data_IF_431237748046
#
_entry.id   IF_431237748046
#
_cell.length_a   1.000
_cell.length_b   1.000
_cell.length_c   1.000
_cell.angle_alpha   90.00
_cell.angle_beta   90.00
_cell.angle_gamma   90.00
#
_symmetry.space_group_name_H-M   'P 1'
#
loop_
_entity.id
_entity.type
_entity.pdbx_description
1 polymer ?
#
# COMPACT_ATOMS: atom_id res chain seq x y z
N UNK A 1 -15.26 -26.12 -25.58
CA UNK A 1 -14.34 -26.46 -24.34
C UNK A 1 -14.18 -25.23 -23.00
N UNK A 2 -14.39 -25.77 -22.08
CA UNK A 2 -14.65 -24.77 -20.94
C UNK A 2 -13.33 -25.18 -19.85
N UNK A 3 -13.45 -24.14 -19.80
CA UNK A 3 -12.21 -24.14 -19.00
C UNK A 3 -12.25 -24.23 -17.00
N UNK A 4 -12.05 -25.43 -16.89
CA UNK A 4 -12.39 -25.86 -15.51
C UNK A 4 -10.98 -25.42 -14.71
N UNK A 5 -10.93 -23.95 -14.38
CA UNK A 5 -9.54 -23.87 -13.17
C UNK A 5 -10.10 -24.93 -11.84
N UNK A 6 -9.13 -25.92 -12.19
CA UNK A 6 -9.09 -26.93 -10.45
C UNK A 6 -8.29 -25.78 -9.64
N UNK A 7 -9.03 -25.89 -8.86
CA UNK A 7 -8.15 -25.62 -7.60
C UNK A 7 -8.10 -26.89 -6.32
N UNK A 8 -7.52 -27.39 -6.27
CA UNK A 8 -7.39 -28.66 -5.06
C UNK A 8 -7.68 -28.03 -4.15
N UNK A 9 -8.36 -29.47 -3.31
CA UNK A 9 -9.08 -29.55 -2.34
C UNK A 9 -7.93 -29.03 -0.90
N UNK A 10 -8.21 -28.36 0.37
CA UNK A 10 -7.65 -28.48 1.42
C UNK A 10 -8.66 -28.02 2.49
N UNK A 11 -9.69 -27.79 2.62
CA UNK A 11 -10.47 -27.33 3.75
C UNK A 11 -9.69 -25.60 4.20
N UNK A 12 -8.97 -25.08 3.39
CA UNK A 12 -9.03 -23.83 3.19
C UNK A 12 -9.57 -22.36 2.74
N UNK A 13 -9.74 -21.24 3.84
CA UNK A 13 -10.96 -20.80 3.37
C UNK A 13 -10.06 -19.65 2.28
N UNK A 14 -10.93 -18.65 1.24
CA UNK A 14 -9.84 -17.63 0.79
C UNK A 14 -9.02 -16.48 2.00
N UNK A 15 -9.73 -16.68 3.16
CA UNK A 15 -8.98 -15.91 3.81
C UNK A 15 -7.78 -16.14 3.90
N UNK A 16 -7.33 -17.77 4.12
CA UNK A 16 -6.26 -18.20 4.87
C UNK A 16 -5.21 -17.95 3.29
N UNK A 17 -5.69 -18.45 2.17
CA UNK A 17 -4.80 -17.95 1.24
C UNK A 17 -4.42 -16.35 0.51
N UNK A 18 -5.45 -15.85 1.41
CA UNK A 18 -4.84 -14.20 1.07
C UNK A 18 -3.90 -14.12 2.28
N UNK A 19 -4.46 -14.62 3.17
CA UNK A 19 -3.14 -14.25 4.54
C UNK A 19 -1.86 -14.74 4.47
N UNK A 20 -1.47 -15.42 3.28
CA UNK A 20 -0.17 -15.80 3.06
C UNK A 20 0.47 -15.08 2.06
N UNK A 21 -0.24 -14.14 1.34
CA UNK A 21 0.09 -13.20 0.79
C UNK A 21 1.34 -12.16 1.38
N UNK A 22 1.56 -11.38 0.60
CA UNK A 22 2.42 -10.09 1.00
C UNK A 22 1.45 -9.45 0.70
N UNK A 23 1.35 -8.29 1.73
CA UNK A 23 0.37 -6.86 1.66
C UNK A 23 0.40 -6.15 0.84
N UNK A 24 1.26 -5.82 0.24
CA UNK A 24 1.21 -5.02 -1.20
C UNK A 24 0.88 -5.79 -2.72
N UNK A 25 0.56 -7.12 -2.57
CA UNK A 25 -0.04 -7.96 -3.64
C UNK A 25 -1.57 -8.14 -2.96
N UNK A 26 -2.14 -7.11 -2.34
CA UNK A 26 -3.72 -7.38 -2.25
C UNK A 26 -3.65 -6.09 -2.27
N UNK A 27 -5.00 -5.72 -3.28
CA UNK A 27 -5.32 -4.37 -3.60
C UNK A 27 -6.27 -3.81 -2.52
N UNK A 28 -6.19 -2.25 -2.63
CA UNK A 28 -6.65 -1.50 -1.29
C UNK A 28 -8.59 -1.71 -1.17
N UNK A 29 -8.85 -1.96 -2.49
CA UNK A 29 -10.43 -2.34 -3.04
C UNK A 29 -11.05 -3.63 -2.67
N UNK A 30 -10.03 -4.96 -2.53
CA UNK A 30 -10.04 -6.01 -2.39
C UNK A 30 -10.19 -6.32 -0.66
N UNK A 31 -9.32 -5.27 -0.21
CA UNK A 31 -8.94 -5.19 1.08
C UNK A 31 -10.24 -4.49 2.33
N UNK A 32 -10.70 -3.77 1.52
CA UNK A 32 -12.37 -3.22 1.92
C UNK A 32 -13.29 -4.50 2.07
N UNK A 33 -13.30 -4.79 0.33
CA UNK A 33 -14.32 -5.47 -0.03
C UNK A 33 -14.26 -7.25 1.02
N UNK A 34 -13.17 -7.69 1.85
CA UNK A 34 -12.98 -8.80 2.56
C UNK A 34 -13.57 -7.95 3.91
N UNK A 35 -13.28 -6.78 4.78
CA UNK A 35 -13.70 -6.24 5.84
C UNK A 35 -14.90 -5.68 5.77
N UNK A 36 -15.57 -5.76 4.46
CA UNK A 36 -17.10 -5.92 4.28
C UNK A 36 -17.86 -7.08 4.70
N UNK A 37 -17.18 -8.19 3.81
CA UNK A 37 -17.65 -9.20 4.51
C UNK A 37 -17.39 -10.13 5.34
N UNK A 38 -16.79 -9.53 6.84
CA UNK A 38 -16.03 -9.91 8.10
C UNK A 38 -14.86 -10.95 7.80
N UNK A 39 -14.35 -10.42 6.82
CA UNK A 39 -12.89 -11.13 6.18
C UNK A 39 -11.82 -10.55 6.77
N UNK A 40 -11.26 -10.67 8.12
CA UNK A 40 -10.06 -9.80 8.20
C UNK A 40 -8.47 -10.51 7.98
N UNK A 41 -7.81 -10.25 7.33
CA UNK A 41 -6.16 -10.59 6.92
C UNK A 41 -5.35 -10.14 7.90
N UNK A 42 -4.48 -10.65 8.45
CA UNK A 42 -3.44 -10.51 9.51
C UNK A 42 -2.89 -9.14 8.89
N UNK A 43 -2.24 -8.15 9.92
CA UNK A 43 -1.66 -6.64 9.79
C UNK A 43 -0.36 -6.91 8.43
N UNK A 44 -0.38 -5.80 8.25
CA UNK A 44 0.93 -5.62 7.53
C UNK A 44 2.26 -5.54 8.45
N UNK A 45 3.14 -6.57 8.22
CA UNK A 45 4.46 -6.05 8.78
C UNK A 45 5.43 -4.92 8.61
N UNK A 46 5.72 -4.46 9.07
CA UNK A 46 6.29 -2.98 8.10
C UNK A 46 8.12 -3.08 8.87
N UNK A 47 9.05 -2.85 8.15
CA UNK A 47 10.23 -3.06 7.90
C UNK A 47 10.92 -1.67 7.87
N UNK A 48 12.23 -1.35 8.22
CA UNK A 48 13.31 -1.01 7.80
C UNK A 48 13.42 -0.69 6.24
N UNK A 49 13.20 0.74 5.60
CA UNK A 49 13.09 0.84 3.74
C UNK A 49 12.20 0.43 3.29
N UNK A 50 11.22 -0.24 3.95
CA UNK A 50 9.95 -0.94 3.18
C UNK A 50 9.53 0.76 2.14
N UNK A 51 8.48 0.65 1.03
CA UNK A 51 8.04 1.32 0.73
C UNK A 51 6.53 1.83 1.36
N UNK A 52 6.17 2.55 1.47
CA UNK A 52 4.61 2.89 2.03
C UNK A 52 4.00 4.17 1.27
N UNK A 53 2.78 4.02 0.79
CA UNK A 53 2.03 5.32 0.54
C UNK A 53 0.50 5.32 0.93
N UNK A 54 0.00 6.48 1.47
CA UNK A 54 -1.46 6.64 2.44
C UNK A 54 -2.57 5.66 1.53
N UNK A 55 -3.15 5.19 2.72
CA UNK A 55 -4.46 4.80 1.86
C UNK A 55 -5.53 5.72 1.50
N UNK A 56 -6.30 5.25 0.54
CA UNK A 56 -7.32 5.98 -0.26
C UNK A 56 -7.97 6.43 0.64
N UNK A 57 -8.62 5.61 1.52
CA UNK A 57 -9.64 5.99 2.50
C UNK A 57 -9.19 7.25 4.04
N UNK A 58 -7.90 6.79 4.04
CA UNK A 58 -7.38 7.33 5.23
C UNK A 58 -7.24 9.20 5.36
N UNK A 59 -7.42 9.44 4.48
CA UNK A 59 -7.51 10.93 4.22
C UNK A 59 -8.99 11.24 3.52
N UNK A 60 -9.59 12.00 4.70
CA UNK A 60 -11.16 12.73 3.91
C UNK A 60 -10.37 13.97 3.86
N UNK A 61 -10.69 14.00 2.82
CA UNK A 61 -9.54 15.65 2.37
C UNK A 61 -10.07 16.45 2.34
N UNK A 62 -10.11 17.12 3.99
CA UNK A 62 -10.91 18.66 4.86
C UNK A 62 -10.48 19.77 4.20
N UNK A 63 -9.25 19.82 3.04
CA UNK A 63 -8.72 20.71 2.48
C UNK A 63 -7.67 20.35 1.29
N UNK A 64 -7.82 21.17 0.52
CA UNK A 64 -7.42 20.35 -0.95
C UNK A 64 -5.53 20.10 -1.23
N UNK A 65 -5.00 19.97 -0.07
CA UNK A 65 -3.19 19.50 -0.32
C UNK A 65 -3.46 18.41 0.45
N UNK A 66 -4.24 18.08 1.08
CA UNK A 66 -4.37 16.51 2.08
C UNK A 66 -4.23 15.52 0.81
N UNK A 67 -5.20 15.66 -0.32
CA UNK A 67 -5.21 14.83 -1.93
C UNK A 67 -3.74 14.68 -2.38
N UNK A 68 -2.94 15.42 -2.23
CA UNK A 68 -1.75 15.48 -2.71
C UNK A 68 -0.75 14.52 -2.21
N UNK A 69 -1.06 14.49 -0.54
CA UNK A 69 -0.44 13.52 0.18
C UNK A 69 -0.72 11.68 0.09
N UNK A 70 -1.75 11.73 -0.69
CA UNK A 70 -2.23 10.26 -1.11
C UNK A 70 -1.29 9.69 -2.51
N UNK A 71 -0.84 11.38 -2.82
CA UNK A 71 -0.32 10.53 -4.37
C UNK A 71 1.34 10.27 -4.21
N UNK A 72 1.72 10.84 -2.90
CA UNK A 72 3.40 10.33 -2.51
C UNK A 72 3.23 8.97 -2.13
N UNK A 73 4.76 8.50 -2.48
CA UNK A 73 5.55 7.31 -1.91
C UNK A 73 6.63 7.89 -1.07
N UNK A 74 6.49 7.15 0.38
CA UNK A 74 7.65 6.97 0.84
C UNK A 74 7.85 5.89 0.88
N UNK A 75 9.23 5.74 1.76
CA UNK A 75 9.89 4.58 2.75
C UNK A 75 10.30 5.32 4.38
N UNK A 76 10.20 3.96 4.59
CA UNK A 76 10.25 3.46 6.41
C UNK A 76 11.69 3.87 6.67
N UNK A 77 11.40 5.25 7.89
CA UNK A 77 13.09 5.09 8.21
C UNK A 77 13.04 4.41 9.52
N UNK A 78 12.30 4.30 10.44
CA UNK A 78 11.79 3.83 11.68
C UNK A 78 10.75 3.05 11.93
N UNK A 79 11.07 2.18 12.50
CA UNK A 79 9.71 1.28 13.48
C UNK A 79 9.47 1.64 14.40
N UNK A 80 9.54 2.67 15.39
CA UNK A 80 9.45 2.18 17.14
C UNK A 80 7.98 1.38 17.52
N UNK A 81 6.84 0.57 16.70
CA UNK A 81 5.93 -0.02 17.34
C UNK A 81 5.37 -0.69 15.96
N UNK A 82 4.43 -1.89 16.19
CA UNK A 82 3.29 -1.90 15.51
C UNK A 82 2.70 -0.86 14.65
N UNK A 83 2.13 -0.54 15.48
CA UNK A 83 1.09 0.95 14.80
C UNK A 83 1.96 2.25 14.71
N UNK A 84 2.81 2.36 15.35
CA UNK A 84 3.74 3.58 14.74
C UNK A 84 4.73 3.45 13.62
N UNK A 85 5.28 4.25 12.99
CA UNK A 85 5.87 4.16 11.66
C UNK A 85 6.35 5.40 11.77
N UNK A 86 7.88 5.64 11.33
CA UNK A 86 8.35 7.04 10.74
C UNK A 86 8.61 7.07 9.34
N UNK A 87 8.33 7.66 8.69
CA UNK A 87 8.58 7.60 7.24
C UNK A 87 9.08 9.16 6.71
N UNK A 88 10.22 9.07 5.54
CA UNK A 88 10.24 10.15 4.94
C UNK A 88 9.33 10.15 3.03
N UNK A 89 8.29 10.98 3.44
CA UNK A 89 8.64 11.54 1.64
C UNK A 89 9.05 12.45 0.46
N UNK A 90 8.80 12.90 -0.16
CA UNK A 90 9.20 13.75 -1.33
C UNK A 90 9.39 15.12 -0.35
N UNK A 91 9.01 15.43 0.58
CA UNK A 91 8.68 16.77 0.98
C UNK A 91 10.49 16.87 1.76
N UNK A 92 11.29 15.89 1.71
CA UNK A 92 12.09 16.25 3.18
C UNK A 92 12.22 15.71 4.15
N UNK A 93 10.77 15.97 4.75
CA UNK A 93 9.94 15.93 6.20
C UNK A 93 9.75 14.49 6.64
N UNK A 94 10.24 13.96 7.94
CA UNK A 94 9.81 12.76 8.70
C UNK A 94 8.42 12.66 9.33
N UNK A 95 7.82 12.19 8.72
CA UNK A 95 6.20 11.74 9.28
C UNK A 95 6.26 11.10 10.15
N UNK A 96 5.84 10.69 11.45
CA UNK A 96 4.73 9.69 12.46
C UNK A 96 4.01 9.59 11.28
N UNK A 97 3.41 8.23 11.26
CA UNK A 97 2.26 7.67 10.96
C UNK A 97 1.50 6.15 11.12
N UNK A 98 0.56 6.33 11.41
CA UNK A 98 -0.01 5.18 12.09
C UNK A 98 0.08 4.13 10.74
N UNK A 99 0.56 3.20 11.40
CA UNK A 99 0.63 1.39 10.01
C UNK A 99 -1.09 1.33 9.65
N UNK A 100 -2.13 2.05 10.46
CA UNK A 100 -2.99 1.64 9.80
C UNK A 100 -3.51 2.66 8.59
N UNK A 101 -2.96 3.57 8.43
CA UNK A 101 -3.23 4.87 7.68
C UNK A 101 -2.15 4.78 5.60
N UNK A 102 -1.46 3.67 6.34
CA UNK A 102 -0.31 3.14 5.06
C UNK A 102 -0.80 1.67 4.59
N UNK A 103 -0.06 1.49 3.14
CA UNK A 103 -0.11 0.52 2.60
C UNK A 103 0.93 0.31 2.36
N UNK A 104 2.10 -0.99 2.02
CA UNK A 104 3.12 -1.46 1.57
C UNK A 104 3.02 -1.22 0.19
N UNK A 105 4.01 -0.45 -0.33
CA UNK A 105 4.04 -0.45 -2.66
C UNK A 105 5.03 -1.11 -2.57
N UNK A 106 4.84 -1.79 -3.51
CA UNK A 106 6.21 -2.77 -4.56
C UNK A 106 7.00 -1.83 -5.08
N UNK A 107 8.23 -2.17 -4.70
CA UNK A 107 9.42 -0.96 -4.88
C UNK A 107 9.55 -1.05 -6.58
N UNK A 108 10.00 -0.32 -7.44
CA UNK A 108 10.43 -0.51 -8.60
C UNK A 108 11.52 -1.15 -9.06
N UNK A 109 12.00 -2.08 -9.45
CA UNK A 109 13.76 -2.70 -9.49
C UNK A 109 14.05 -1.80 -11.01
N UNK A 110 15.61 -2.31 -10.71
CA UNK A 110 16.50 -1.60 -11.48
C UNK A 110 16.36 -2.38 -13.00
N UNK A 111 16.00 -1.61 -14.14
CA UNK A 111 15.54 -2.17 -15.53
C UNK A 111 14.41 -2.55 -15.83
N UNK A 112 13.31 -2.56 -14.88
CA UNK A 112 11.96 -2.44 -15.51
C UNK A 112 11.41 -1.30 -16.04
N UNK A 113 10.28 -1.70 -17.25
CA UNK A 113 10.26 -0.91 -18.08
C UNK A 113 9.18 -0.16 -17.27
N UNK A 114 8.92 1.12 -17.21
CA UNK A 114 7.82 2.02 -16.68
C UNK A 114 7.30 2.99 -18.08
N UNK A 115 6.26 3.33 -17.65
CA UNK A 115 6.12 4.39 -18.73
C UNK A 115 4.71 5.56 -17.41
N UNK A 116 5.03 6.42 -17.83
CA UNK A 116 4.08 7.54 -17.05
C UNK A 116 2.45 7.35 -17.43
N UNK A 117 2.10 7.80 -15.94
CA UNK A 117 0.60 7.65 -15.96
C UNK A 117 -0.04 9.14 -17.21
N UNK A 118 -0.98 8.77 -18.10
CA UNK A 118 -1.18 9.86 -19.18
C UNK A 118 -1.47 11.54 -18.27
N UNK A 119 -2.22 11.34 -17.21
CA UNK A 119 -2.61 12.47 -16.38
C UNK A 119 -1.08 13.43 -15.91
N UNK A 120 -0.33 12.70 -16.04
CA UNK A 120 1.45 13.32 -15.27
C UNK A 120 1.89 14.54 -16.79
N UNK A 121 1.35 14.98 -16.37
CA UNK A 121 1.54 16.53 -17.51
C UNK A 121 2.76 17.09 -16.63
N UNK A 122 3.54 17.29 -15.50
CA UNK A 122 4.76 17.89 -15.09
C UNK A 122 5.41 17.07 -14.09
N UNK A 123 6.80 16.97 -13.74
CA UNK A 123 7.31 16.60 -12.68
C UNK A 123 6.73 16.98 -11.00
N UNK A 124 5.95 16.19 -10.12
CA UNK A 124 5.43 16.47 -8.97
C UNK A 124 6.13 17.11 -8.21
N UNK A 125 7.66 17.00 -8.28
CA UNK A 125 8.10 17.54 -7.22
C UNK A 125 9.61 17.78 -7.72
N UNK A 126 10.21 19.01 -7.10
CA UNK A 126 11.50 19.42 -7.92
C UNK A 126 12.52 18.58 -7.27
N UNK A 127 13.47 18.07 -7.58
CA UNK A 127 15.14 17.72 -7.34
C UNK A 127 15.76 18.81 -7.43
N UNK A 128 15.90 19.78 -6.06
CA UNK A 128 16.82 20.77 -5.80
C UNK A 128 18.40 20.58 -5.49
#
# INVERSE_FOLDING_TARGET
>A
MTYRVMFYYSGKTLGDILDVLPREWISEDLMEALMKKGVCLSPAIFELGDWVKFRKTSITPTNGWEGDRQKQVGFLQRVPDKDNLIASFCSGEYYSVLANKVVKVVPLDRGQHVQLKEDVKKPRFLSA
#
